data_IF_195621139857
#
_entry.id   IF_195621139857
#
_cell.length_a   1.000
_cell.length_b   1.000
_cell.length_c   1.000
_cell.angle_alpha   90.00
_cell.angle_beta   90.00
_cell.angle_gamma   90.00
#
_symmetry.space_group_name_H-M   'P 1'
#
loop_
_entity.id
_entity.type
_entity.pdbx_description
1 polymer ?
#
# COMPACT_ATOMS: atom_id res chain seq x y z
N UNK A 1 21.40 2.68 1.24
CA UNK A 1 21.11 2.73 0.86
C UNK A 1 19.45 2.33 1.47
N UNK A 2 18.96 2.93 0.35
CA UNK A 2 17.08 3.03 1.01
C UNK A 2 16.65 1.98 0.60
N UNK A 3 16.85 0.43 1.15
CA UNK A 3 16.22 -0.60 0.28
C UNK A 3 15.57 -1.24 1.83
N UNK A 4 14.73 -1.50 1.64
CA UNK A 4 14.36 -2.62 3.04
C UNK A 4 14.26 -4.27 2.73
N UNK A 5 14.39 -4.56 1.37
CA UNK A 5 15.19 -5.94 1.72
C UNK A 5 16.25 -6.06 1.99
N UNK A 6 17.73 -5.53 1.61
CA UNK A 6 18.85 -4.96 2.37
C UNK A 6 18.48 -4.64 3.72
N UNK A 7 17.67 -4.06 4.43
CA UNK A 7 17.84 -3.97 5.84
C UNK A 7 17.18 -4.81 6.53
N UNK A 8 15.64 -5.69 5.70
CA UNK A 8 15.19 -6.86 6.67
C UNK A 8 15.84 -8.61 6.17
N UNK A 9 16.87 -8.37 5.80
CA UNK A 9 17.02 -9.75 4.61
C UNK A 9 16.25 -10.48 3.50
N UNK A 10 16.38 -10.81 2.59
CA UNK A 10 15.35 -11.58 1.99
C UNK A 10 14.56 -12.45 1.79
N UNK A 11 14.42 -13.37 2.62
CA UNK A 11 13.63 -14.01 3.11
C UNK A 11 12.82 -13.54 3.96
N UNK A 12 12.52 -13.08 5.19
CA UNK A 12 11.76 -12.32 5.65
C UNK A 12 11.27 -11.45 4.90
N UNK A 13 11.65 -10.59 3.44
CA UNK A 13 11.08 -9.51 2.86
C UNK A 13 10.01 -10.33 2.19
N UNK A 14 10.73 -11.37 1.21
CA UNK A 14 9.51 -12.21 0.67
C UNK A 14 8.62 -13.07 0.79
N UNK A 15 8.33 -13.44 2.68
CA UNK A 15 7.26 -13.72 3.52
C UNK A 15 6.62 -12.18 3.40
N UNK A 16 7.07 -11.33 3.96
CA UNK A 16 6.13 -9.98 4.34
C UNK A 16 5.85 -9.38 2.59
N UNK A 17 6.39 -9.95 1.58
CA UNK A 17 5.60 -9.38 0.43
C UNK A 17 4.57 -10.21 -0.06
N UNK A 18 4.95 -11.32 0.09
CA UNK A 18 3.31 -12.45 0.33
C UNK A 18 2.30 -12.41 0.97
N UNK A 19 2.41 -12.02 2.04
CA UNK A 19 1.24 -12.08 3.33
C UNK A 19 0.77 -10.41 3.04
N UNK A 20 1.93 -9.23 2.18
CA UNK A 20 1.31 -8.05 2.13
C UNK A 20 0.36 -7.99 0.93
N UNK A 21 0.44 -9.12 0.12
CA UNK A 21 -0.49 -9.18 -1.14
C UNK A 21 -1.60 -9.95 -0.36
N UNK A 22 -1.63 -11.31 0.39
CA UNK A 22 -2.64 -11.69 0.97
C UNK A 22 -3.45 -10.81 1.71
N UNK A 23 -2.64 -10.23 2.39
CA UNK A 23 -3.77 -9.05 3.59
C UNK A 23 -4.08 -8.20 2.87
N UNK A 24 -3.70 -7.31 1.75
CA UNK A 24 -4.61 -7.05 0.50
C UNK A 24 -5.41 -7.42 -0.46
N UNK A 25 -5.42 -8.76 -0.59
CA UNK A 25 -6.83 -8.87 -1.61
C UNK A 25 -7.74 -9.09 -0.14
N UNK A 26 -7.43 -9.75 0.87
CA UNK A 26 -8.79 -9.88 1.87
C UNK A 26 -9.07 -8.53 2.34
N UNK A 27 -8.38 -7.57 2.57
CA UNK A 27 -8.88 -6.11 3.53
C UNK A 27 -10.06 -6.13 1.64
N UNK A 28 -9.65 -6.38 0.75
CA UNK A 28 -11.00 -5.83 -0.38
C UNK A 28 -12.10 -6.19 -0.41
N UNK A 29 -11.91 -8.09 -0.17
CA UNK A 29 -12.91 -8.92 -0.01
C UNK A 29 -13.78 -8.37 1.72
N UNK A 30 -13.56 -8.22 2.32
CA UNK A 30 -13.84 -8.24 3.71
C UNK A 30 -14.57 -6.51 3.21
N UNK A 31 -14.02 -5.53 2.76
CA UNK A 31 -14.26 -3.82 2.97
C UNK A 31 -15.48 -3.57 1.47
N UNK A 32 -15.39 -4.31 0.29
CA UNK A 32 -16.26 -4.33 -0.23
C UNK A 32 -17.70 -5.35 0.34
N UNK A 33 -17.31 -6.16 0.87
CA UNK A 33 -18.57 -7.45 1.57
C UNK A 33 -19.24 -6.99 2.22
N UNK A 34 -18.37 -5.86 3.03
CA UNK A 34 -19.47 -5.23 4.13
C UNK A 34 -20.36 -4.28 3.68
N UNK A 35 -19.78 -3.34 2.68
CA UNK A 35 -20.41 -1.93 2.12
C UNK A 35 -21.63 -2.07 1.04
N UNK A 36 -20.97 -3.22 0.18
CA UNK A 36 -21.91 -3.75 -1.06
C UNK A 36 -22.89 -4.70 -0.38
N UNK A 37 -23.43 -5.04 0.47
CA UNK A 37 -24.13 -5.78 0.54
C UNK A 37 -26.03 -4.88 0.59
N UNK A 38 -25.71 -3.45 0.64
CA UNK A 38 -26.70 -2.74 0.55
C UNK A 38 -27.08 -1.97 -0.41
N UNK A 39 -25.81 -2.28 -1.85
CA UNK A 39 -25.63 -1.53 -3.14
C UNK A 39 -26.67 -2.54 -4.04
N UNK A 40 -25.89 -4.10 -4.03
CA UNK A 40 -25.91 -4.97 -4.91
C UNK A 40 -27.14 -5.26 -5.15
N UNK A 41 -28.09 -4.91 -4.78
CA UNK A 41 -29.69 -5.29 -4.69
C UNK A 41 -30.23 -3.78 -5.18
N UNK A 42 -29.81 -2.53 -4.83
CA UNK A 42 -30.15 -1.88 -5.19
C UNK A 42 -31.17 -1.13 -6.49
N UNK A 43 -30.40 -1.85 -7.65
CA UNK A 43 -30.73 -1.39 -8.61
C UNK A 43 -32.04 -2.71 -9.22
N UNK A 44 -32.39 -3.81 -7.89
CA UNK A 44 -33.38 -4.86 -8.27
C UNK A 44 -34.55 -4.04 -7.86
N UNK A 45 -34.58 -2.86 -7.23
CA UNK A 45 -36.07 -2.49 -7.13
C UNK A 45 -36.77 -2.17 -7.85
N UNK A 46 -36.87 -2.21 -9.91
CA UNK A 46 -37.71 -2.03 -10.75
C UNK A 46 -37.57 -3.41 -11.13
N UNK A 47 -37.83 -4.12 -10.67
CA UNK A 47 -38.60 -5.88 -11.41
C UNK A 47 -37.78 -6.23 -12.49
N UNK A 48 -36.81 -6.22 -12.98
CA UNK A 48 -36.17 -6.54 -14.35
C UNK A 48 -35.25 -8.00 -14.26
N UNK A 49 -35.07 -8.48 -13.33
CA UNK A 49 -33.87 -9.19 -12.73
C UNK A 49 -34.22 -9.52 -11.28
N UNK A 50 -34.58 -11.04 -10.57
CA UNK A 50 -33.92 -11.88 -9.39
C UNK A 50 -32.30 -11.93 -9.04
N UNK A 51 -32.30 -11.05 -8.08
CA UNK A 51 -31.21 -10.79 -7.81
C UNK A 51 -30.81 -12.49 -6.90
N UNK A 52 -30.14 -13.34 -7.83
CA UNK A 52 -30.29 -14.82 -7.32
C UNK A 52 -28.37 -14.66 -6.52
N UNK A 53 -28.45 -13.63 -6.09
CA UNK A 53 -26.91 -13.89 -5.06
C UNK A 53 -25.70 -14.00 -5.75
N UNK A 54 -25.32 -14.36 -7.21
CA UNK A 54 -24.09 -14.64 -8.04
C UNK A 54 -23.35 -13.95 -8.25
N UNK A 55 -23.55 -12.35 -8.73
CA UNK A 55 -22.48 -11.40 -9.68
C UNK A 55 -22.78 -10.13 -8.66
N UNK A 56 -22.15 -10.00 -7.30
CA UNK A 56 -21.31 -8.63 -7.08
C UNK A 56 -19.75 -8.73 -7.65
N UNK A 57 -19.47 -7.70 -8.39
CA UNK A 57 -18.89 -7.34 -9.01
C UNK A 57 -17.09 -7.38 -8.06
N UNK A 58 -17.77 -6.30 -6.64
CA UNK A 58 -16.75 -6.44 -5.52
C UNK A 58 -16.72 -7.98 -4.48
N UNK A 59 -17.12 -9.04 -5.33
CA UNK A 59 -16.77 -10.37 -4.46
C UNK A 59 -15.85 -11.14 -5.53
N UNK A 60 -15.13 -10.53 -6.87
CA UNK A 60 -13.99 -11.02 -7.25
C UNK A 60 -12.89 -10.79 -6.27
N UNK A 61 -12.22 -11.96 -5.72
CA UNK A 61 -11.22 -11.37 -5.46
C UNK A 61 -9.71 -10.95 -6.30
N UNK A 62 -9.70 -10.04 -6.41
CA UNK A 62 -8.64 -9.34 -7.40
C UNK A 62 -7.00 -9.61 -6.31
N UNK A 63 -6.08 -10.99 -7.04
CA UNK A 63 -5.00 -11.07 -6.75
C UNK A 63 -4.29 -9.92 -7.47
N UNK A 64 -3.69 -8.99 -7.20
CA UNK A 64 -2.55 -7.89 -7.77
C UNK A 64 -1.26 -7.59 -6.73
N UNK A 65 -0.27 -7.55 -7.96
CA UNK A 65 0.87 -7.07 -7.16
C UNK A 65 0.95 -5.78 -6.82
N UNK A 66 -0.07 -5.40 -7.50
CA UNK A 66 -0.12 -3.81 -6.81
C UNK A 66 -0.56 -3.47 -5.34
N UNK A 67 -1.21 -4.45 -4.57
CA UNK A 67 -1.26 -5.26 -3.49
C UNK A 67 -0.17 -4.95 -2.49
N UNK A 68 0.83 -5.84 -2.68
CA UNK A 68 2.41 -6.56 -2.30
C UNK A 68 2.72 -5.44 -1.86
N UNK A 69 3.19 -4.37 -3.42
CA UNK A 69 3.36 -3.33 -4.02
C UNK A 69 2.98 -1.99 -2.58
N UNK A 70 1.98 -2.10 -2.40
CA UNK A 70 1.07 -1.11 -1.36
C UNK A 70 1.35 -1.46 0.12
N UNK A 71 2.11 -3.13 0.55
CA UNK A 71 2.50 -2.50 1.75
C UNK A 71 4.33 -2.28 1.77
N UNK A 72 4.70 -2.83 0.87
CA UNK A 72 5.86 -2.07 0.12
C UNK A 72 5.95 -0.72 0.78
N UNK A 73 5.13 0.13 0.23
CA UNK A 73 5.38 1.64 0.48
C UNK A 73 4.85 1.92 2.03
N UNK A 74 3.70 1.58 2.46
CA UNK A 74 3.40 1.50 4.17
C UNK A 74 4.46 1.32 4.83
N UNK A 75 5.44 0.28 4.41
CA UNK A 75 6.83 -0.35 5.40
C UNK A 75 7.86 0.80 4.75
N UNK A 76 7.70 1.16 3.81
CA UNK A 76 8.87 2.30 2.98
C UNK A 76 9.01 4.01 4.30
N UNK A 77 7.67 4.04 4.21
CA UNK A 77 7.01 5.44 4.53
C UNK A 77 7.67 5.45 6.36
N UNK A 78 7.79 4.16 6.95
CA UNK A 78 8.12 4.27 8.23
C UNK A 78 10.15 4.21 8.52
N UNK A 79 10.25 3.01 7.89
CA UNK A 79 11.98 2.94 7.56
C UNK A 79 12.39 4.11 7.17
N UNK A 80 12.07 4.45 6.11
CA UNK A 80 12.88 5.56 5.47
C UNK A 80 11.98 6.57 5.25
N UNK A 81 11.71 7.84 6.20
CA UNK A 81 10.76 8.57 6.17
C UNK A 81 11.74 9.83 5.40
N UNK A 82 12.96 9.96 6.06
CA UNK A 82 13.94 11.25 5.23
C UNK A 82 14.51 10.76 3.62
N UNK A 83 13.89 9.51 2.81
CA UNK A 83 14.57 9.49 1.77
C UNK A 83 13.75 10.26 0.45
N UNK A 84 14.17 10.50 -0.15
CA UNK A 84 13.87 11.34 -1.36
C UNK A 84 13.42 10.54 -2.65
N UNK A 85 11.88 10.35 -3.15
CA UNK A 85 11.73 9.66 -4.12
C UNK A 85 12.07 10.34 -5.67
N UNK A 86 12.47 9.99 -6.50
CA UNK A 86 13.21 10.59 -7.77
C UNK A 86 11.41 10.25 -8.32
N UNK A 87 10.79 11.43 -9.08
CA UNK A 87 9.74 11.69 -9.58
C UNK A 87 9.89 11.66 -11.15
N UNK A 88 9.71 11.00 -12.36
CA UNK A 88 9.84 11.36 -13.31
C UNK A 88 8.31 11.99 -13.89
N UNK A 89 8.55 13.68 -14.01
CA UNK A 89 6.78 14.61 -14.44
C UNK A 89 7.37 15.08 -15.83
N UNK A 90 6.43 14.31 -17.04
CA UNK A 90 6.64 14.67 -18.31
C UNK A 90 8.09 14.21 -18.77
N UNK A 91 8.78 15.89 -18.82
CA UNK A 91 10.41 15.29 -18.98
C UNK A 91 11.64 15.53 -17.40
N UNK A 92 11.16 16.18 -16.63
CA UNK A 92 11.85 16.29 -15.72
C UNK A 92 11.66 15.70 -14.67
N UNK A 93 12.77 15.64 -14.12
CA UNK A 93 13.18 14.84 -12.54
C UNK A 93 13.07 15.84 -11.26
N UNK A 94 12.22 15.40 -10.77
CA UNK A 94 11.75 16.32 -9.56
C UNK A 94 12.39 15.09 -8.52
N UNK A 95 13.01 15.67 -7.53
CA UNK A 95 13.22 14.54 -5.55
C UNK A 95 11.58 15.45 -4.94
N UNK A 96 10.87 14.45 -4.48
CA UNK A 96 10.22 14.69 -3.60
C UNK A 96 10.37 13.70 -2.25
N UNK A 97 10.15 14.60 -1.15
CA UNK A 97 10.51 13.50 0.36
C UNK A 97 9.26 12.94 0.26
N UNK A 98 9.72 11.32 0.56
CA UNK A 98 8.86 9.87 0.26
C UNK A 98 7.54 10.25 1.17
N UNK A 99 7.98 10.65 2.34
CA UNK A 99 6.74 10.93 3.39
C UNK A 99 5.43 11.73 2.51
N UNK A 100 6.00 12.77 1.85
CA UNK A 100 4.87 13.54 1.15
C UNK A 100 3.92 12.78 0.06
N UNK A 101 5.13 12.28 -0.40
CA UNK A 101 4.73 11.60 -1.38
C UNK A 101 3.20 10.14 -1.50
N UNK A 102 3.95 9.15 -0.23
CA UNK A 102 3.23 8.25 0.12
C UNK A 102 1.72 8.60 0.48
N UNK A 103 1.70 9.66 1.96
CA UNK A 103 0.52 10.24 2.08
C UNK A 103 -0.08 11.06 1.23
N UNK A 104 0.31 11.43 0.33
CA UNK A 104 -0.63 12.22 -0.68
C UNK A 104 -1.35 10.60 -1.03
N UNK A 105 -0.69 9.61 -1.85
CA UNK A 105 -0.86 8.48 -2.33
C UNK A 105 -1.75 7.45 -1.93
N UNK A 106 -2.20 7.52 -0.39
CA UNK A 106 -2.70 7.01 0.23
C UNK A 106 -4.19 7.15 0.49
N UNK A 107 -4.18 8.81 0.95
CA UNK A 107 -5.02 9.67 1.17
C UNK A 107 -5.95 10.02 -0.65
N UNK A 108 -5.38 9.86 -1.46
CA UNK A 108 -6.18 9.06 -3.32
C UNK A 108 -6.96 7.62 -2.68
N UNK A 109 -6.28 7.07 -2.35
CA UNK A 109 -6.92 5.71 -2.34
C UNK A 109 -7.76 5.50 -1.44
N UNK A 110 -7.93 6.19 -0.37
CA UNK A 110 -9.05 6.30 0.53
C UNK A 110 -9.88 7.30 0.26
N UNK A 111 -9.52 8.60 -0.77
CA UNK A 111 -11.17 9.04 -1.22
C UNK A 111 -11.36 8.40 -2.35
N UNK A 112 -10.86 7.41 -3.10
CA UNK A 112 -11.69 6.60 -3.97
C UNK A 112 -12.28 5.02 -3.50
N UNK A 113 -11.93 4.84 -2.59
CA UNK A 113 -12.17 3.53 -1.61
C UNK A 113 -13.87 4.05 -1.10
N UNK A 114 -13.47 5.48 -0.37
CA UNK A 114 -14.49 5.67 -0.31
C UNK A 114 -15.77 6.94 -0.88
N UNK A 115 -15.34 7.50 -2.32
CA UNK A 115 -16.29 7.69 -2.73
C UNK A 115 -16.63 8.99 -2.98
N UNK A 116 -15.40 10.21 -2.27
CA UNK A 116 -15.48 11.33 -1.57
C UNK A 116 -15.74 12.66 -2.45
N UNK A 117 -14.98 12.75 -3.61
CA UNK A 117 -14.52 13.55 -4.55
C UNK A 117 -15.30 12.96 -5.91
N UNK A 118 -15.88 12.49 -6.10
CA UNK A 118 -16.24 11.38 -7.53
C UNK A 118 -16.77 9.98 -7.36
N UNK A 119 -17.10 9.64 -8.29
CA UNK A 119 -17.66 8.07 -8.43
C UNK A 119 -16.16 7.53 -8.40
N UNK A 120 -16.24 6.64 -7.49
CA UNK A 120 -14.83 5.38 -7.19
C UNK A 120 -15.23 4.45 -8.61
N UNK A 121 -15.68 4.88 -9.54
CA UNK A 121 -15.54 3.90 -11.26
C UNK A 121 -14.71 3.77 -11.65
N UNK A 122 -13.78 2.65 -11.11
CA UNK A 122 -12.61 2.22 -12.33
C UNK A 122 -12.56 0.78 -11.12
N UNK A 123 -12.01 -0.25 -12.11
CA UNK A 123 -11.42 -1.78 -12.25
C UNK A 123 -10.91 -1.59 -11.25
N UNK A 124 -10.52 -0.67 -10.19
CA UNK A 124 -8.92 -0.56 -9.35
C UNK A 124 -9.58 -0.94 -7.54
N UNK A 125 -8.85 -2.32 -7.06
CA UNK A 125 -9.02 -2.41 -5.43
C UNK A 125 -8.72 -1.21 -4.36
N UNK A 126 -9.52 -0.35 -4.79
CA UNK A 126 -8.63 0.61 -3.67
C UNK A 126 -8.49 0.16 -2.15
N UNK A 127 -9.47 -0.24 -1.34
CA UNK A 127 -9.62 -1.55 -0.57
C UNK A 127 -8.30 -2.18 -0.13
N UNK A 128 -8.05 -2.85 -1.32
CA UNK A 128 -6.34 -3.92 -1.56
C UNK A 128 -5.45 -3.23 -1.21
N UNK A 129 -5.25 -1.65 -1.88
CA UNK A 129 -4.00 -0.91 -1.50
C UNK A 129 -4.32 -0.06 -0.60
N UNK A 130 -5.25 -0.11 0.57
CA UNK A 130 -5.43 0.44 1.62
C UNK A 130 -5.07 -0.83 2.46
N UNK A 131 -5.72 -1.44 2.21
CA UNK A 131 -5.25 -2.91 3.32
C UNK A 131 -3.90 -3.04 3.59
N UNK A 132 -3.16 -3.10 2.54
CA UNK A 132 -2.01 -3.66 2.14
C UNK A 132 -1.07 -2.49 2.47
N UNK A 133 -1.31 -1.28 2.33
CA UNK A 133 -0.39 -0.29 2.89
C UNK A 133 -0.36 -0.44 4.53
N UNK A 134 -1.48 -0.58 5.20
CA UNK A 134 -1.67 -0.29 6.46
C UNK A 134 -0.90 -1.68 7.23
N UNK A 135 -1.18 -2.80 6.79
CA UNK A 135 -0.43 -3.97 7.28
C UNK A 135 1.42 -3.84 6.80
N UNK A 136 1.86 -2.95 5.66
CA UNK A 136 3.08 -2.35 5.42
C UNK A 136 3.59 -1.80 6.40
N UNK A 137 3.08 -0.72 6.76
CA UNK A 137 3.14 0.20 7.83
C UNK A 137 3.65 -0.50 9.20
N UNK A 138 2.55 -1.55 9.88
CA UNK A 138 2.45 -2.51 10.94
C UNK A 138 4.20 -2.93 11.25
N UNK A 139 4.09 -3.39 9.69
CA UNK A 139 5.32 -4.39 9.31
C UNK A 139 6.62 -3.43 9.03
N UNK A 140 6.55 -2.46 8.82
CA UNK A 140 7.85 -1.61 8.85
C UNK A 140 7.82 -1.39 9.97
N UNK A 141 7.67 -0.68 11.31
CA UNK A 141 7.16 -0.46 12.73
C UNK A 141 8.20 -1.60 13.29
N UNK A 142 7.35 -2.50 13.05
CA UNK A 142 8.16 -3.88 13.70
C UNK A 142 9.69 -4.01 13.49
N UNK A 143 10.15 -4.07 11.63
CA UNK A 143 11.62 -3.75 11.24
C UNK A 143 12.01 -2.78 11.79
N UNK A 144 11.67 -1.86 11.55
CA UNK A 144 12.42 -0.80 12.34
C UNK A 144 12.96 -0.77 13.84
N UNK A 145 11.63 -1.34 14.57
CA UNK A 145 12.06 -1.79 15.92
C UNK A 145 13.25 -2.81 16.22
N UNK A 146 13.59 -3.75 15.34
CA UNK A 146 14.22 -4.85 15.31
C UNK A 146 15.56 -5.16 14.46
N UNK A 147 15.88 -4.19 13.20
CA UNK A 147 16.88 -3.89 12.46
C UNK A 147 17.96 -3.62 13.37
N UNK A 148 18.32 -3.72 14.09
CA UNK A 148 20.10 -3.30 14.55
C UNK A 148 21.01 -3.67 13.17
N UNK A 149 20.93 -2.59 12.45
CA UNK A 149 22.05 -2.83 11.09
C UNK A 149 22.18 -1.38 11.03
N UNK A 150 22.35 -0.44 11.40
CA UNK A 150 23.52 0.95 11.48
C UNK A 150 23.57 1.19 9.92
N UNK A 151 23.30 2.59 9.86
CA UNK A 151 23.70 3.66 8.88
C UNK A 151 23.19 4.83 8.95
N UNK A 152 23.84 5.26 10.16
CA UNK A 152 23.64 6.73 10.35
C UNK A 152 25.29 7.16 10.54
N UNK A 153 26.27 7.98 9.67
CA UNK A 153 27.48 7.61 9.23
C UNK A 153 28.36 8.71 10.54
N UNK A 154 29.23 7.20 10.49
CA UNK A 154 30.34 7.89 11.18
C UNK A 154 31.47 8.04 9.62
N UNK A 155 31.67 9.15 9.12
CA UNK A 155 33.12 8.60 8.69
C UNK A 155 34.06 8.62 9.66
N UNK A 156 35.10 7.75 9.21
CA UNK A 156 36.32 7.76 10.48
C UNK A 156 36.78 8.51 10.41
N UNK A 157 37.15 9.37 11.44
CA UNK A 157 37.99 10.54 12.18
C UNK A 157 39.20 10.13 11.49
N UNK A 158 39.27 10.35 10.28
CA UNK A 158 41.22 10.59 10.18
C UNK A 158 42.10 11.03 11.25
N UNK A 159 42.72 10.59 11.82
CA UNK A 159 43.33 10.60 12.84
C UNK A 159 44.62 11.35 11.57
N UNK A 160 45.33 12.66 11.68
CA UNK A 160 46.21 13.21 10.91
C UNK A 160 47.11 12.89 12.39
N UNK A 161 47.80 11.67 11.92
CA UNK A 161 49.02 11.61 13.04
C UNK A 161 49.91 11.93 12.29
N UNK A 162 50.56 13.13 12.94
CA UNK A 162 52.01 13.77 13.22
C UNK A 162 53.04 13.70 11.93
#
# INVERSE_FOLDING_TARGET
ADNIEANVNHRPFLVFFLLGGAIAAMSHVFAEGNFVESYCCAICEENVAPCNGDYCSGSIPMIGASGAISAVMGAYLVMFPKSRIKLLFLFFFFRLPAFVFLIFWILLQLNNGLGIFGDGGGSVAWWAHIGGFAFGLLAGLYFRNHSSYIGLGEEPEVLEEV
#
